data_IF_839907544889
#
_entry.id   IF_839907544889
#
_cell.length_a   1.000
_cell.length_b   1.000
_cell.length_c   1.000
_cell.angle_alpha   90.00
_cell.angle_beta   90.00
_cell.angle_gamma   90.00
#
_symmetry.space_group_name_H-M   'P 1'
#
loop_
_entity.id
_entity.type
_entity.pdbx_description
1 polymer ?
#
# COMPACT_ATOMS: atom_id res chain seq x y z
N UNK A 1 -2.17 42.09 6.59
CA UNK A 1 -3.04 41.07 7.20
C UNK A 1 -4.06 40.59 6.04
N UNK A 2 -3.30 39.31 5.07
CA UNK A 2 -4.35 38.95 3.63
C UNK A 2 -4.28 37.59 4.13
N UNK A 3 -5.74 37.41 4.56
CA UNK A 3 -6.23 36.08 5.07
C UNK A 3 -6.43 35.16 3.79
N UNK A 4 -5.26 34.43 3.55
CA UNK A 4 -4.89 33.04 2.72
C UNK A 4 -6.33 32.20 2.65
N UNK A 5 -7.64 32.38 2.78
CA UNK A 5 -8.71 31.86 2.87
C UNK A 5 -8.77 30.86 1.68
N UNK A 6 -8.32 29.73 2.10
CA UNK A 6 -8.34 28.22 1.13
C UNK A 6 -10.01 28.31 0.74
N UNK A 7 -10.26 28.88 -0.69
CA UNK A 7 -10.87 28.93 -1.50
C UNK A 7 -11.83 27.87 -1.84
N UNK A 8 -12.25 26.60 -0.63
CA UNK A 8 -13.56 25.48 -0.86
C UNK A 8 -14.22 25.38 -2.11
N UNK A 9 -14.47 26.26 -2.70
CA UNK A 9 -15.34 26.18 -4.12
C UNK A 9 -14.40 26.11 -5.08
N UNK A 10 -13.08 26.31 -4.97
CA UNK A 10 -12.07 25.27 -6.37
C UNK A 10 -11.88 23.96 -5.89
N UNK A 11 -12.52 23.78 -5.15
CA UNK A 11 -12.32 22.02 -5.22
C UNK A 11 -13.22 21.09 -6.11
N UNK A 12 -12.57 20.63 -6.45
CA UNK A 12 -13.40 19.62 -7.61
C UNK A 12 -14.44 18.43 -6.88
N UNK A 13 -15.47 19.07 -7.37
CA UNK A 13 -17.20 18.03 -6.41
C UNK A 13 -16.39 16.95 -6.61
N UNK A 14 -16.78 16.23 -5.86
CA UNK A 14 -16.65 14.45 -5.60
C UNK A 14 -17.73 13.85 -6.45
N UNK A 15 -17.31 13.00 -7.33
CA UNK A 15 -18.37 12.25 -8.32
C UNK A 15 -18.02 10.60 -8.23
N UNK A 16 -19.23 10.08 -8.82
CA UNK A 16 -18.88 8.62 -8.68
C UNK A 16 -17.90 8.09 -9.67
N UNK A 17 -17.51 8.61 -10.86
CA UNK A 17 -16.26 8.62 -11.37
C UNK A 17 -14.77 9.05 -10.64
N UNK A 18 -14.88 10.24 -9.30
CA UNK A 18 -13.97 10.73 -8.73
C UNK A 18 -14.11 10.94 -7.40
N UNK A 19 -14.59 9.80 -6.39
CA UNK A 19 -14.74 9.55 -5.25
C UNK A 19 -14.40 10.86 -4.44
N UNK A 20 -13.16 11.27 -4.76
CA UNK A 20 -12.44 12.47 -3.69
C UNK A 20 -12.30 13.68 -4.71
N UNK A 21 -12.83 13.41 -5.53
CA UNK A 21 -12.75 15.14 -7.04
C UNK A 21 -11.53 15.26 -7.17
N UNK A 22 -10.75 14.66 -6.72
CA UNK A 22 -9.10 14.80 -6.96
C UNK A 22 -8.53 13.33 -7.18
N UNK A 23 -7.69 13.61 -8.37
CA UNK A 23 -7.10 12.02 -8.72
C UNK A 23 -5.90 11.68 -7.39
N UNK A 24 -5.99 10.90 -7.03
CA UNK A 24 -5.17 9.84 -5.50
C UNK A 24 -3.77 9.64 -6.41
N UNK A 25 -4.23 9.04 -7.54
CA UNK A 25 -3.20 8.03 -8.34
C UNK A 25 -1.95 8.82 -9.49
N UNK A 26 -1.76 10.20 -9.27
CA UNK A 26 -0.87 10.87 -9.56
C UNK A 26 0.30 11.10 -8.67
N UNK A 27 -0.78 11.92 -7.26
CA UNK A 27 -0.21 12.18 -5.96
C UNK A 27 0.70 10.95 -5.12
N UNK A 28 -0.06 9.63 -5.75
CA UNK A 28 0.61 8.26 -5.04
C UNK A 28 1.98 8.20 -6.17
N UNK A 29 1.99 8.07 -7.46
CA UNK A 29 2.55 7.88 -8.50
C UNK A 29 3.82 8.36 -8.23
N UNK A 30 3.87 10.01 -8.04
CA UNK A 30 4.99 10.87 -7.54
C UNK A 30 5.52 10.44 -6.64
N UNK A 31 4.99 10.47 -4.80
CA UNK A 31 5.29 9.76 -3.55
C UNK A 31 6.33 8.79 -4.34
N UNK A 32 5.66 7.78 -4.71
CA UNK A 32 5.86 6.39 -4.95
C UNK A 32 7.36 6.20 -5.48
N UNK A 33 7.23 7.26 -6.57
CA UNK A 33 8.64 7.16 -7.57
C UNK A 33 9.69 7.81 -6.76
N UNK A 34 9.42 8.92 -5.43
CA UNK A 34 10.16 9.73 -4.82
C UNK A 34 11.16 8.72 -4.07
N UNK A 35 10.04 7.69 -3.23
CA UNK A 35 10.71 6.45 -2.41
C UNK A 35 11.34 5.29 -2.95
N UNK A 36 11.14 5.11 -3.93
CA UNK A 36 11.31 3.46 -4.83
C UNK A 36 11.96 3.85 -6.08
N UNK A 37 11.94 5.02 -6.73
CA UNK A 37 13.46 4.88 -7.41
C UNK A 37 12.55 5.05 -9.05
N UNK A 38 11.58 4.52 -8.97
CA UNK A 38 10.63 3.62 -10.29
C UNK A 38 9.25 4.08 -10.15
N UNK A 39 8.79 3.99 -11.45
CA UNK A 39 7.64 4.56 -12.02
C UNK A 39 6.83 2.89 -11.08
N UNK A 40 5.47 3.34 -10.15
CA UNK A 40 4.81 2.00 -10.25
C UNK A 40 4.23 1.36 -11.48
N UNK A 41 4.05 1.82 -12.19
CA UNK A 41 3.82 1.16 -13.86
C UNK A 41 4.99 -0.07 -14.42
N UNK A 42 6.17 0.66 -13.93
CA UNK A 42 7.13 -0.60 -14.29
C UNK A 42 7.26 -1.72 -13.31
N UNK A 43 6.53 -1.72 -12.32
CA UNK A 43 6.37 -3.28 -11.27
C UNK A 43 5.73 -3.93 -12.08
N UNK A 44 6.24 -5.07 -12.19
CA UNK A 44 6.33 -6.53 -13.08
C UNK A 44 6.19 -7.39 -11.51
N UNK A 45 5.54 -8.32 -11.63
CA UNK A 45 5.35 -9.34 -10.59
C UNK A 45 6.21 -10.80 -11.55
N UNK A 46 7.42 -11.13 -11.26
CA UNK A 46 7.92 -12.53 -12.16
C UNK A 46 7.96 -13.68 -10.90
N UNK A 47 7.53 -14.24 -11.15
CA UNK A 47 7.42 -15.59 -10.00
C UNK A 47 9.29 -15.86 -10.04
N UNK A 48 9.37 -16.54 -8.74
CA UNK A 48 10.14 -16.56 -8.09
C UNK A 48 11.62 -15.79 -8.71
N UNK A 49 11.40 -14.81 -9.32
CA UNK A 49 12.11 -13.31 -8.99
C UNK A 49 12.33 -12.26 -7.69
N UNK A 50 10.92 -11.99 -7.86
CA UNK A 50 10.52 -11.07 -7.22
C UNK A 50 10.66 -11.52 -5.18
N UNK A 51 10.68 -11.04 -4.32
CA UNK A 51 11.95 -11.19 -3.21
C UNK A 51 10.62 -11.50 -2.47
N UNK A 52 10.49 -12.67 -1.64
CA UNK A 52 9.40 -13.03 -0.96
C UNK A 52 8.50 -13.95 -1.90
N UNK A 53 8.80 -14.23 -3.32
CA UNK A 53 8.08 -15.30 -4.22
C UNK A 53 8.74 -16.74 -4.26
N UNK A 54 9.56 -16.71 -3.43
CA UNK A 54 10.14 -18.23 -3.06
C UNK A 54 9.90 -18.71 -2.23
N UNK A 55 10.21 -20.15 -1.56
CA UNK A 55 9.65 -20.39 -0.16
C UNK A 55 11.09 -20.90 0.36
N UNK A 56 12.33 -20.42 -0.92
CA UNK A 56 13.65 -20.68 0.18
C UNK A 56 13.62 -19.26 1.34
N UNK A 57 13.22 -18.23 0.83
CA UNK A 57 12.96 -16.98 1.33
C UNK A 57 11.80 -16.57 2.12
N UNK A 58 10.97 -17.21 2.25
CA UNK A 58 9.80 -17.17 2.92
C UNK A 58 9.78 -18.02 4.03
N UNK A 59 10.66 -19.16 3.58
CA UNK A 59 11.02 -20.13 5.02
C UNK A 59 12.03 -19.67 6.13
N UNK A 60 13.09 -18.95 5.54
CA UNK A 60 14.31 -18.08 5.65
C UNK A 60 12.95 -17.10 6.85
N UNK A 61 12.88 -16.34 6.36
CA UNK A 61 12.04 -15.31 7.09
C UNK A 61 11.04 -15.75 8.66
N UNK A 62 9.99 -16.99 8.06
CA UNK A 62 9.86 -17.58 8.86
C UNK A 62 10.48 -18.04 10.22
N UNK A 63 11.60 -19.20 9.67
CA UNK A 63 12.67 -19.52 10.50
C UNK A 63 13.28 -18.34 11.32
N UNK A 64 13.46 -16.90 10.90
CA UNK A 64 14.00 -15.95 11.50
C UNK A 64 13.40 -15.46 12.59
N UNK A 65 11.83 -15.08 11.99
CA UNK A 65 11.37 -14.47 12.98
C UNK A 65 10.85 -15.44 14.59
N UNK A 66 10.47 -16.98 14.06
CA UNK A 66 10.90 -17.65 15.21
C UNK A 66 12.43 -17.59 16.11
N UNK A 67 13.03 -17.56 15.55
CA UNK A 67 14.57 -17.41 16.14
C UNK A 67 14.05 -16.23 17.33
N UNK A 68 14.06 -14.82 16.83
CA UNK A 68 13.38 -13.90 17.35
C UNK A 68 12.60 -13.97 18.13
N UNK A 69 11.98 -14.63 18.15
CA UNK A 69 10.87 -14.53 19.27
C UNK A 69 11.16 -15.43 20.18
N UNK A 70 11.18 -16.79 20.61
CA UNK A 70 12.17 -17.42 21.46
C UNK A 70 13.64 -17.32 21.88
N UNK A 71 14.36 -16.22 20.88
CA UNK A 71 15.23 -15.58 21.83
C UNK A 71 15.05 -14.44 22.56
N UNK A 72 14.39 -13.50 22.28
CA UNK A 72 13.79 -12.48 22.65
C UNK A 72 13.30 -12.56 24.26
N UNK A 73 12.30 -14.23 23.72
CA UNK A 73 12.11 -14.50 25.43
C UNK A 73 12.83 -14.87 26.42
N UNK A 74 13.62 -15.71 26.07
CA UNK A 74 14.46 -16.04 26.91
C UNK A 74 15.09 -14.94 26.98
N UNK A 75 15.80 -14.20 26.57
CA UNK A 75 16.91 -12.81 26.88
C UNK A 75 16.23 -12.03 27.81
N UNK A 76 14.65 -11.65 27.88
CA UNK A 76 14.03 -10.88 28.43
C UNK A 76 13.48 -11.11 29.93
N UNK A 77 13.72 -12.75 29.71
CA UNK A 77 13.17 -13.47 31.19
C UNK A 77 13.92 -12.66 32.43
N UNK A 78 14.95 -12.42 32.42
CA UNK A 78 15.61 -11.67 33.47
C UNK A 78 15.34 -10.38 33.49
N UNK A 79 14.95 -9.63 32.28
CA UNK A 79 14.81 -8.26 32.24
C UNK A 79 13.42 -8.05 32.57
N UNK A 80 13.71 -6.33 32.94
CA UNK A 80 12.12 -5.64 33.20
C UNK A 80 11.53 -5.46 31.76
N UNK A 81 10.44 -5.44 31.71
CA UNK A 81 9.71 -4.80 29.99
C UNK A 81 9.56 -3.75 29.82
N UNK A 82 10.46 -3.32 28.11
CA UNK A 82 11.06 -1.78 27.78
C UNK A 82 9.33 -1.10 27.81
N UNK A 83 9.61 -0.07 28.22
CA UNK A 83 8.23 1.03 27.67
C UNK A 83 8.71 2.12 26.62
N UNK A 84 8.67 1.30 25.42
CA UNK A 84 8.68 2.38 24.32
C UNK A 84 7.75 2.77 23.46
N UNK A 85 6.74 3.47 24.83
CA UNK A 85 5.09 4.21 24.44
C UNK A 85 5.15 4.78 22.55
N UNK A 86 5.98 5.98 22.72
CA UNK A 86 5.92 6.74 21.72
C UNK A 86 6.48 6.26 20.45
N UNK A 87 7.23 4.67 20.60
CA UNK A 87 8.11 4.43 19.38
C UNK A 87 6.86 3.31 18.69
N UNK A 88 6.28 2.94 19.69
CA UNK A 88 4.79 2.28 19.48
C UNK A 88 3.79 2.63 18.89
N UNK A 89 3.36 4.25 19.27
CA UNK A 89 2.28 4.58 18.97
C UNK A 89 2.83 5.73 17.58
N UNK A 90 3.82 5.93 17.23
CA UNK A 90 4.19 6.86 16.15
C UNK A 90 4.51 5.21 14.86
N UNK A 91 4.34 4.14 15.58
CA UNK A 91 4.56 2.62 14.61
C UNK A 91 2.86 2.61 14.01
N UNK A 92 1.80 2.47 14.97
CA UNK A 92 0.77 2.64 14.83
C UNK A 92 -0.21 3.52 14.01
N UNK A 93 0.63 4.39 14.33
CA UNK A 93 -0.22 5.74 13.38
C UNK A 93 0.12 5.67 12.01
N UNK A 94 1.84 5.16 12.00
CA UNK A 94 2.29 5.19 10.73
C UNK A 94 1.39 3.65 9.63
N UNK A 95 1.12 2.58 10.40
CA UNK A 95 0.12 1.74 9.86
C UNK A 95 -1.00 1.78 9.48
N UNK A 96 -1.52 2.96 10.08
CA UNK A 96 -3.10 2.93 10.07
C UNK A 96 -3.01 4.49 9.07
N UNK A 97 -2.11 5.24 8.98
CA UNK A 97 -1.79 6.24 7.90
C UNK A 97 -2.03 5.59 6.10
N UNK A 98 -0.86 4.60 6.47
CA UNK A 98 -0.73 3.79 5.07
C UNK A 98 -2.01 3.14 4.45
N UNK A 99 -2.29 1.82 5.34
CA UNK A 99 -3.51 1.66 5.21
C UNK A 99 -5.07 2.38 4.81
N UNK A 100 -4.96 3.71 5.43
CA UNK A 100 -6.00 4.50 4.83
C UNK A 100 -5.83 4.81 3.55
N UNK A 101 -4.52 5.37 3.20
CA UNK A 101 -3.68 5.62 1.74
C UNK A 101 -4.59 4.65 0.69
N UNK A 102 -3.71 3.17 1.43
CA UNK A 102 -4.25 2.51 0.35
C UNK A 102 -5.57 2.52 -0.10
N UNK A 103 -6.32 2.24 0.99
CA UNK A 103 -7.90 2.33 1.04
C UNK A 103 -8.88 3.08 0.01
N UNK A 104 -8.00 4.48 0.17
CA UNK A 104 -8.59 5.59 -0.34
C UNK A 104 -8.13 5.32 -1.96
N UNK A 105 -7.08 4.40 -2.60
CA UNK A 105 -6.18 4.14 -3.20
C UNK A 105 -7.53 3.16 -4.34
N UNK A 106 -7.94 1.96 -3.27
CA UNK A 106 -8.56 0.89 -3.53
C UNK A 106 -10.11 1.30 -4.11
N UNK A 107 -10.78 2.43 -3.24
CA UNK A 107 -11.75 3.12 -3.63
C UNK A 107 -12.07 3.79 -5.04
N UNK A 108 -10.84 4.27 -5.00
CA UNK A 108 -10.90 5.63 -6.32
C UNK A 108 -10.95 4.71 -7.83
N UNK A 109 -10.29 3.32 -7.70
CA UNK A 109 -10.48 2.50 -9.05
C UNK A 109 -11.91 1.28 -8.32
N UNK A 110 -12.38 0.87 -7.54
CA UNK A 110 -13.35 0.14 -7.23
C UNK A 110 -14.88 0.83 -7.90
N UNK A 111 -14.87 1.84 -7.09
CA UNK A 111 -16.59 2.79 -6.61
C UNK A 111 -16.69 2.87 -8.42
N UNK A 112 -15.50 3.74 -9.62
CA UNK A 112 -16.29 3.40 -10.56
C UNK A 112 -16.34 2.43 -11.04
N UNK A 113 -15.53 1.48 -11.20
CA UNK A 113 -15.75 -0.13 -11.75
C UNK A 113 -16.75 -0.83 -11.43
N UNK A 114 -17.25 -1.01 -10.49
CA UNK A 114 -18.19 -1.07 -10.00
C UNK A 114 -19.23 -0.58 -10.32
N UNK A 115 -20.04 0.69 -10.05
CA UNK A 115 -20.83 1.33 -10.47
C UNK A 115 -21.31 1.50 -12.08
N UNK A 116 -20.72 1.44 -12.84
CA UNK A 116 -20.73 1.35 -14.52
C UNK A 116 -20.84 0.04 -14.94
N UNK A 117 -19.88 -0.97 -14.41
CA UNK A 117 -20.41 -2.34 -14.81
C UNK A 117 -21.01 -3.64 -13.67
N UNK A 118 -20.93 -2.87 -12.61
CA UNK A 118 -21.55 -3.86 -11.67
C UNK A 118 -20.44 -4.91 -11.14
N UNK A 119 -20.88 -5.63 -9.59
CA UNK A 119 -19.87 -6.52 -9.02
C UNK A 119 -19.29 -7.76 -9.76
N UNK A 120 -20.33 -8.26 -10.63
CA UNK A 120 -20.14 -9.38 -11.42
C UNK A 120 -18.86 -8.89 -12.08
N UNK A 121 -18.53 -7.49 -12.76
CA UNK A 121 -17.29 -7.59 -14.07
C UNK A 121 -16.14 -7.22 -13.02
N UNK A 122 -16.50 -6.55 -11.99
CA UNK A 122 -15.67 -6.08 -11.36
C UNK A 122 -14.42 -7.45 -10.98
N UNK A 123 -15.11 -8.64 -10.36
CA UNK A 123 -14.96 -9.94 -10.32
C UNK A 123 -14.16 -10.64 -11.06
N UNK A 124 -15.34 -10.77 -12.16
CA UNK A 124 -15.43 -11.92 -12.72
C UNK A 124 -14.47 -11.88 -14.41
N UNK A 125 -14.11 -10.09 -14.46
CA UNK A 125 -13.98 -9.79 -16.00
C UNK A 125 -12.25 -8.93 -15.55
N UNK A 126 -11.49 -9.69 -16.27
CA UNK A 126 -10.07 -9.22 -16.01
C UNK A 126 -9.91 -7.58 -16.21
N UNK A 127 -10.67 -6.96 -17.03
CA UNK A 127 -11.07 -5.75 -17.41
C UNK A 127 -10.97 -4.88 -16.22
N UNK A 128 -11.98 -5.73 -15.30
CA UNK A 128 -12.77 -4.85 -13.68
C UNK A 128 -11.65 -5.29 -12.41
N UNK A 129 -11.77 -6.64 -12.51
CA UNK A 129 -10.31 -7.21 -11.35
C UNK A 129 -9.06 -7.35 -11.47
N UNK A 130 -8.19 -6.58 -12.44
CA UNK A 130 -6.95 -7.47 -13.03
C UNK A 130 -6.42 -5.37 -13.97
N UNK A 131 -6.81 -4.77 -13.58
CA UNK A 131 -5.94 -3.07 -13.99
C UNK A 131 -4.77 -2.68 -13.08
N UNK A 132 -4.11 -2.16 -14.21
CA UNK A 132 -2.70 -2.00 -13.76
C UNK A 132 -2.81 -1.57 -13.16
N UNK A 133 -3.03 -0.09 -12.30
CA UNK A 133 -2.98 0.68 -10.92
C UNK A 133 -3.39 -0.26 -9.95
N UNK A 134 -4.19 -1.27 -9.90
CA UNK A 134 -4.76 -2.45 -8.96
C UNK A 134 -4.08 -3.43 -8.85
N UNK A 135 -3.34 -3.95 -9.57
CA UNK A 135 -2.06 -4.91 -9.62
C UNK A 135 -1.19 -4.25 -8.33
N UNK A 136 -0.48 -3.30 -8.98
CA UNK A 136 1.01 -2.18 -8.24
C UNK A 136 0.04 -2.11 -6.78
N UNK A 137 -1.46 -1.97 -6.62
CA UNK A 137 -1.89 -1.91 -5.23
C UNK A 137 -1.69 -3.26 -4.28
N UNK A 138 -2.21 -3.95 -4.83
CA UNK A 138 -2.23 -5.76 -4.74
C UNK A 138 -0.78 -5.96 -3.99
N UNK A 139 0.40 -5.64 -4.90
CA UNK A 139 1.56 -5.60 -4.72
C UNK A 139 2.55 -4.90 -4.09
N UNK A 140 1.91 -3.54 -3.48
CA UNK A 140 3.13 -2.65 -2.80
C UNK A 140 3.44 -3.08 -1.56
N UNK A 141 3.37 -4.20 -1.19
CA UNK A 141 3.80 -4.13 0.31
C UNK A 141 5.29 -5.77 0.09
N UNK A 142 4.85 -6.21 -1.15
CA UNK A 142 6.02 -7.02 -1.92
C UNK A 142 7.21 -6.37 -2.86
N UNK A 143 6.32 -5.32 -3.44
CA UNK A 143 7.21 -4.29 -4.32
C UNK A 143 8.63 -3.83 -4.26
N UNK A 144 9.06 -4.91 -4.39
CA UNK A 144 10.83 -5.05 -3.57
C UNK A 144 11.62 -5.40 -5.30
N UNK A 145 10.81 -5.96 -6.65
CA UNK A 145 11.31 -5.88 -7.46
C UNK A 145 11.21 -5.28 -8.71
N UNK A 146 12.21 -4.30 -9.25
CA UNK A 146 11.93 -3.32 -10.71
C UNK A 146 11.84 -4.15 -11.58
N UNK A 147 11.03 -4.48 -12.35
CA UNK A 147 11.21 -4.99 -13.88
C UNK A 147 12.48 -4.98 -14.85
N UNK A 148 13.44 -5.66 -14.20
CA UNK A 148 14.56 -5.82 -15.11
C UNK A 148 14.64 -6.60 -16.35
N UNK A 149 14.29 -5.94 -17.47
CA UNK A 149 14.31 -6.42 -18.85
C UNK A 149 15.21 -7.22 -18.98
#
# INVERSE_FOLDING_TARGET
MSSSGFDLKALPLPSIERPFGVHLWPVFDKAFTAIKGYHPQDFDFQPRVTPMSTLKESGLTILAYYIIIFGGRELMRNRPAFKLNGLFMIHNFYLTAISAILLALFIEQLVPTVYNHGLFYAICDVKGGWTSPLVILYYVGSACGKAED
#
